data_IF_292488953315
#
_entry.id   IF_292488953315
#
_cell.length_a   1.000
_cell.length_b   1.000
_cell.length_c   1.000
_cell.angle_alpha   90.00
_cell.angle_beta   90.00
_cell.angle_gamma   90.00
#
_symmetry.space_group_name_H-M   'P 1'
#
loop_
_entity.id
_entity.type
_entity.pdbx_description
1 polymer ?
#
# COMPACT_ATOMS: atom_id res chain seq x y z
N UNK A 1 -13.84 1.79 4.92
CA UNK A 1 -13.23 0.75 4.13
C UNK A 1 -12.16 2.29 2.97
N UNK A 2 -10.69 1.98 3.02
CA UNK A 2 -9.89 2.95 2.56
C UNK A 2 -8.72 1.94 1.39
N UNK A 3 -8.94 1.71 0.75
CA UNK A 3 -7.53 0.91 -0.67
C UNK A 3 -6.61 2.94 -0.60
N UNK A 4 -5.40 2.20 0.01
CA UNK A 4 -4.40 3.02 -0.30
C UNK A 4 -3.49 2.31 -1.57
N UNK A 5 -3.54 3.08 -2.71
CA UNK A 5 -3.19 2.57 -4.21
C UNK A 5 -2.63 3.72 -4.75
N UNK A 6 -2.65 3.43 -6.22
CA UNK A 6 -2.37 4.09 -7.24
C UNK A 6 -3.65 3.64 -8.30
N UNK A 7 -4.31 4.86 -8.50
CA UNK A 7 -5.15 4.43 -10.37
C UNK A 7 -4.65 3.62 -11.41
N UNK A 8 -3.43 3.17 -11.79
CA UNK A 8 -2.71 2.57 -12.33
C UNK A 8 -2.41 1.25 -12.50
N UNK A 9 -2.97 0.51 -10.84
CA UNK A 9 -2.47 -0.49 -10.06
C UNK A 9 -3.71 -1.78 -9.88
N UNK A 10 -3.82 -2.66 -10.66
CA UNK A 10 -4.31 -3.47 -11.64
C UNK A 10 -4.85 -4.17 -10.41
N UNK A 11 -3.98 -4.21 -9.24
CA UNK A 11 -4.46 -5.24 -7.96
C UNK A 11 -5.52 -4.34 -6.80
N UNK A 12 -5.19 -3.35 -7.22
CA UNK A 12 -6.34 -2.25 -6.21
C UNK A 12 -7.49 -2.19 -7.04
N UNK A 13 -7.18 -1.51 -8.36
CA UNK A 13 -8.76 -2.18 -9.05
C UNK A 13 -9.56 -3.07 -9.12
N UNK A 14 -8.87 -4.17 -8.95
CA UNK A 14 -9.32 -5.26 -8.33
C UNK A 14 -10.15 -5.73 -7.09
N UNK A 15 -9.47 -5.21 -5.70
CA UNK A 15 -10.20 -4.89 -4.49
C UNK A 15 -11.04 -4.06 -4.90
N UNK A 16 -10.96 -2.56 -5.20
CA UNK A 16 -11.66 -2.15 -5.16
C UNK A 16 -13.42 -2.65 -6.05
N UNK A 17 -13.01 -3.67 -7.17
CA UNK A 17 -14.46 -3.86 -8.22
C UNK A 17 -15.17 -4.97 -6.58
N UNK A 18 -14.50 -5.92 -5.74
CA UNK A 18 -14.50 -6.78 -5.20
C UNK A 18 -15.25 -5.98 -3.75
N UNK A 19 -15.05 -4.63 -3.38
CA UNK A 19 -15.38 -3.59 -2.06
C UNK A 19 -15.56 -2.78 -2.71
N UNK A 20 -17.47 -2.61 -2.68
CA UNK A 20 -18.46 -1.87 -3.49
C UNK A 20 -17.71 -0.66 -2.44
N UNK A 21 -18.33 -0.48 -1.18
CA UNK A 21 -17.97 0.44 -0.62
C UNK A 21 -16.82 1.00 -0.30
N UNK A 22 -15.47 0.74 -0.85
CA UNK A 22 -13.80 1.39 -0.94
C UNK A 22 -14.16 2.42 -1.33
N UNK A 23 -13.29 3.50 -1.42
CA UNK A 23 -12.65 4.33 -1.87
C UNK A 23 -11.14 3.97 -2.18
N UNK A 24 -10.92 5.11 -3.19
CA UNK A 24 -9.30 4.75 -3.67
C UNK A 24 -8.83 5.94 -3.03
N UNK A 25 -7.58 5.90 -1.99
CA UNK A 25 -6.57 7.15 -2.05
C UNK A 25 -5.47 7.11 -2.38
N UNK A 26 -5.39 7.93 -3.66
CA UNK A 26 -3.95 8.05 -4.32
C UNK A 26 -2.60 8.56 -4.02
N UNK A 27 -2.01 7.65 -3.21
CA UNK A 27 -0.91 7.96 -2.69
C UNK A 27 0.29 8.60 -3.55
N UNK A 28 0.20 8.56 -4.68
CA UNK A 28 0.81 9.56 -5.20
C UNK A 28 0.51 10.79 -5.80
N UNK A 29 -0.85 10.94 -5.96
CA UNK A 29 -0.80 12.18 -5.87
C UNK A 29 -1.68 12.72 -4.04
N UNK A 30 -1.84 12.16 -3.31
CA UNK A 30 -2.66 12.65 -1.50
C UNK A 30 -1.31 12.49 -0.61
N UNK A 31 -0.24 11.51 -1.20
CA UNK A 31 0.72 10.62 -0.25
C UNK A 31 0.33 10.15 0.51
N UNK A 32 0.80 9.15 1.83
CA UNK A 32 0.13 8.51 2.74
C UNK A 32 0.15 9.47 3.81
N UNK A 33 -1.06 9.17 4.61
CA UNK A 33 -1.20 9.59 5.78
C UNK A 33 -0.53 9.11 6.67
N UNK A 34 -0.13 9.84 7.94
CA UNK A 34 1.33 9.54 8.53
C UNK A 34 1.11 8.53 9.47
N UNK A 35 -0.42 9.00 10.06
CA UNK A 35 -0.61 8.01 11.16
C UNK A 35 -1.00 6.39 10.52
N UNK A 36 -1.33 6.17 9.31
CA UNK A 36 -1.54 4.96 8.33
C UNK A 36 -0.58 4.45 7.71
N UNK A 37 0.31 5.60 7.97
CA UNK A 37 1.94 4.72 7.54
C UNK A 37 2.45 4.15 8.53
N UNK A 38 2.60 4.82 9.81
CA UNK A 38 3.17 3.91 11.23
C UNK A 38 2.50 2.99 11.22
N UNK A 39 1.02 2.91 11.36
CA UNK A 39 0.41 1.97 12.05
C UNK A 39 0.59 0.42 10.67
N UNK A 40 0.84 1.01 9.67
CA UNK A 40 1.37 0.10 8.27
C UNK A 40 2.57 -0.43 8.68
N UNK A 41 3.89 0.45 9.18
CA UNK A 41 4.98 -0.42 9.40
C UNK A 41 4.97 -1.15 10.87
N UNK A 42 4.24 -0.31 11.58
CA UNK A 42 4.10 -1.44 13.08
C UNK A 42 3.76 -3.02 12.60
N UNK A 43 2.49 -2.81 11.73
CA UNK A 43 2.00 -4.15 11.37
C UNK A 43 2.50 -4.98 10.04
N UNK A 44 3.11 -4.22 9.66
CA UNK A 44 3.50 -5.08 8.23
C UNK A 44 5.78 -4.85 8.34
N UNK A 45 5.91 -3.99 8.81
CA UNK A 45 7.25 -3.71 8.34
C UNK A 45 7.97 -3.60 7.44
N UNK A 46 9.39 -4.52 7.20
CA UNK A 46 9.61 -3.94 5.74
C UNK A 46 8.85 -4.38 4.38
N UNK A 47 7.64 -5.24 4.14
CA UNK A 47 6.94 -5.94 3.48
C UNK A 47 6.09 -4.81 2.79
N UNK A 48 6.05 -3.77 3.37
CA UNK A 48 5.22 -2.30 3.08
C UNK A 48 6.43 -1.70 2.08
N UNK A 49 6.99 -2.03 2.00
CA UNK A 49 8.14 -2.03 0.25
C UNK A 49 7.87 -2.91 -0.84
N UNK A 50 7.68 -2.39 -1.89
CA UNK A 50 7.59 -3.52 -2.75
C UNK A 50 8.64 -3.02 -3.44
N UNK A 51 9.77 -4.21 -3.00
CA UNK A 51 10.83 -4.79 -3.88
C UNK A 51 10.46 -5.34 -5.32
N UNK A 52 9.76 -5.33 -5.23
CA UNK A 52 9.15 -5.85 -7.20
C UNK A 52 9.16 -4.97 -7.79
N UNK A 53 8.51 -3.43 -7.74
CA UNK A 53 8.02 -2.71 -8.22
C UNK A 53 9.25 -2.24 -9.27
N UNK A 54 8.57 -1.59 -10.07
CA UNK A 54 9.82 -0.96 -10.98
C UNK A 54 9.79 0.51 -10.53
N UNK A 55 9.40 0.84 -9.98
CA UNK A 55 10.28 2.50 -8.93
C UNK A 55 11.16 1.24 -8.01
N UNK A 56 11.69 0.71 -7.39
CA UNK A 56 12.31 0.25 -6.82
C UNK A 56 13.91 -0.18 -7.33
N UNK A 57 13.12 -0.93 -8.77
CA UNK A 57 14.21 -1.18 -9.64
C UNK A 57 15.01 0.05 -9.88
N UNK A 58 14.27 1.21 -10.34
CA UNK A 58 14.60 2.39 -10.52
C UNK A 58 15.67 3.18 -9.23
N UNK A 59 15.65 3.08 -8.85
CA UNK A 59 16.07 3.54 -7.39
C UNK A 59 17.86 3.24 -7.20
N UNK A 60 18.31 4.10 -6.80
CA UNK A 60 19.83 4.22 -6.40
C UNK A 60 19.65 3.12 -4.89
N UNK A 61 21.13 2.91 -5.10
CA UNK A 61 21.25 2.17 -3.77
C UNK A 61 21.45 2.68 -2.24
N UNK A 62 21.68 3.65 -2.53
CA UNK A 62 21.22 4.93 -0.89
C UNK A 62 20.22 4.96 -0.82
N UNK A 63 19.41 5.44 -1.69
CA UNK A 63 18.10 5.48 -1.72
C UNK A 63 17.02 3.97 -1.10
N UNK A 64 17.16 2.90 -1.95
CA UNK A 64 16.92 1.48 -1.10
C UNK A 64 17.83 1.40 0.36
N UNK A 65 18.50 1.93 0.86
CA UNK A 65 19.34 2.36 2.22
C UNK A 65 18.39 2.34 3.43
N UNK A 66 17.49 4.03 2.75
CA UNK A 66 16.60 4.70 3.13
C UNK A 66 15.20 3.61 4.12
N UNK A 67 14.91 3.97 5.44
CA UNK A 67 13.77 3.37 6.46
C UNK A 67 12.55 3.52 5.64
N UNK A 68 11.51 2.47 5.72
CA UNK A 68 10.46 2.40 4.55
C UNK A 68 9.59 3.85 4.78
N UNK A 69 9.65 4.43 5.73
CA UNK A 69 8.92 5.79 6.17
C UNK A 69 9.43 6.76 4.92
N UNK A 70 10.35 7.12 5.16
CA UNK A 70 11.01 8.18 4.25
C UNK A 70 11.19 7.82 2.88
N UNK A 71 11.11 6.74 2.61
CA UNK A 71 11.46 6.04 1.37
C UNK A 71 10.00 6.04 1.11
N UNK A 72 8.73 5.92 1.55
CA UNK A 72 7.44 5.96 1.07
C UNK A 72 6.45 7.44 0.17
N UNK A 73 7.53 7.87 1.82
CA UNK A 73 7.08 9.59 1.62
C UNK A 73 8.08 9.89 -0.07
N UNK A 74 9.09 9.68 -0.12
CA UNK A 74 9.44 10.39 -1.36
C UNK A 74 9.41 9.44 -2.66
N UNK A 75 8.92 8.03 -2.65
CA UNK A 75 8.42 7.19 -3.64
C UNK A 75 7.58 6.84 -3.34
N UNK A 76 6.14 7.22 -3.68
CA UNK A 76 5.00 6.79 -3.24
C UNK A 76 4.95 5.56 -3.46
N UNK A 77 4.90 5.74 -4.86
CA UNK A 77 4.82 4.25 -5.85
C UNK A 77 5.84 3.03 -5.44
N UNK A 78 6.36 3.20 -4.45
CA UNK A 78 7.37 2.04 -4.04
C UNK A 78 6.57 1.28 -3.00
N UNK A 79 5.49 1.96 -2.01
CA UNK A 79 5.20 1.11 -1.21
C UNK A 79 4.15 0.05 -2.23
N UNK A 80 3.89 -1.19 -1.10
CA UNK A 80 3.18 -2.10 -1.42
C UNK A 80 1.54 -2.14 -1.71
N UNK A 81 0.89 -2.37 -2.67
CA UNK A 81 -0.14 -2.17 -3.07
C UNK A 81 -1.04 -3.14 -3.47
N UNK A 82 -2.50 -2.83 -3.29
CA UNK A 82 -3.03 -2.39 -2.33
C UNK A 82 -2.49 -2.28 -0.62
N UNK A 83 -2.79 -1.14 -0.06
CA UNK A 83 -3.12 -1.74 1.67
C UNK A 83 -4.62 -1.36 1.77
N UNK A 84 -5.28 -1.76 2.50
CA UNK A 84 -6.78 -1.64 3.05
C UNK A 84 -6.80 -1.32 4.06
N UNK A 85 -7.52 -0.20 4.58
CA UNK A 85 -8.28 -0.19 5.90
C UNK A 85 -9.50 -0.36 6.04
N UNK A 86 -9.98 -1.17 6.68
CA UNK A 86 -11.20 -1.72 7.00
C UNK A 86 -11.42 -1.97 8.21
N UNK A 87 -12.07 -1.01 8.89
CA UNK A 87 -12.73 -1.28 11.05
C UNK A 87 -11.78 -1.11 11.66
N UNK A 88 -10.82 0.07 10.99
CA UNK A 88 -9.35 0.14 11.92
C UNK A 88 -8.31 -0.99 12.45
N UNK A 89 -8.91 -2.36 11.04
CA UNK A 89 -7.90 -3.08 10.90
C UNK A 89 -6.92 -3.07 9.40
N UNK A 90 -5.37 -2.81 9.07
CA UNK A 90 -5.01 -3.01 8.12
C UNK A 90 -4.68 -4.14 7.21
N UNK A 91 -4.69 -4.44 6.36
CA UNK A 91 -4.53 -5.20 5.22
C UNK A 91 -3.28 -5.01 4.29
N UNK A 92 -2.82 -5.90 3.71
CA UNK A 92 -1.11 -5.70 2.50
C UNK A 92 -1.61 -6.57 1.41
N UNK A 93 -1.86 -6.10 0.53
CA UNK A 93 -2.24 -6.50 -0.65
C UNK A 93 -3.53 -7.56 -1.09
N UNK A 94 -3.77 -7.86 -2.04
CA UNK A 94 -4.39 -8.87 -2.36
C UNK A 94 -4.92 -10.54 -2.61
N UNK A 95 -4.12 -10.72 -1.59
CA UNK A 95 -4.04 -12.40 -1.66
C UNK A 95 -5.55 -13.02 -1.30
N UNK A 96 -5.10 -14.41 -1.22
CA UNK A 96 -6.22 -15.05 -0.81
C UNK A 96 -7.13 -15.26 0.79
N UNK A 97 -5.91 -14.68 1.52
CA UNK A 97 -5.85 -14.31 3.16
C UNK A 97 -6.81 -13.05 2.90
N UNK A 98 -6.33 -11.60 2.58
CA UNK A 98 -6.50 -10.90 2.77
C UNK A 98 -8.47 -10.66 2.21
N UNK A 99 -8.57 -11.50 0.90
CA UNK A 99 -9.86 -11.46 0.47
C UNK A 99 -10.57 -12.39 1.64
N UNK A 100 -10.41 -13.78 2.14
CA UNK A 100 -11.21 -14.09 2.97
C UNK A 100 -11.86 -13.70 4.30
N UNK A 101 -10.63 -12.53 5.06
CA UNK A 101 -11.11 -11.80 5.96
C UNK A 101 -11.75 -10.45 5.24
N UNK A 102 -12.15 -10.07 3.91
CA UNK A 102 -12.48 -8.84 3.56
C UNK A 102 -13.84 -8.89 2.51
N UNK A 103 -14.11 -10.40 2.52
CA UNK A 103 -15.04 -10.91 1.35
C UNK A 103 -16.00 -11.69 2.38
N UNK A 104 -15.69 -12.22 3.76
CA UNK A 104 -16.80 -13.52 4.61
C UNK A 104 -17.07 -12.54 5.19
#
# INVERSE_FOLDING_TARGET
MIVYGIKTCDTCRKALKSLPRARLHDVRAEGLPEDVAQAALARFGAALVNRQSATWRGLSEEARADAPLPLIAAYPAVMKRPLIEADGTLYLGWGREVQAALLG
#
